data_IF_543436574903
#
_entry.id   IF_543436574903
#
_cell.length_a   1.000
_cell.length_b   1.000
_cell.length_c   1.000
_cell.angle_alpha   90.00
_cell.angle_beta   90.00
_cell.angle_gamma   90.00
#
_symmetry.space_group_name_H-M   'P 1'
#
loop_
_entity.id
_entity.type
_entity.pdbx_description
1 polymer ?
#
# COMPACT_ATOMS: atom_id res chain seq x y z
N UNK A 1 24.80 18.89 -13.93
CA UNK A 1 23.61 19.16 -14.50
C UNK A 1 22.41 17.89 -13.44
N UNK A 2 21.42 18.39 -13.14
CA UNK A 2 21.04 17.52 -11.66
C UNK A 2 19.33 17.42 -12.21
N UNK A 3 18.96 15.72 -12.68
CA UNK A 3 17.84 15.36 -13.32
C UNK A 3 17.06 14.85 -12.53
N UNK A 4 16.14 15.30 -11.42
CA UNK A 4 14.92 14.72 -10.78
C UNK A 4 14.62 13.47 -10.91
N UNK A 5 15.22 13.03 -9.89
CA UNK A 5 14.75 12.11 -9.10
C UNK A 5 13.57 12.18 -8.34
N UNK A 6 12.76 12.22 -9.03
CA UNK A 6 11.23 11.94 -8.44
C UNK A 6 10.84 10.73 -7.25
N UNK A 7 11.34 11.26 -6.19
CA UNK A 7 11.45 10.36 -5.22
C UNK A 7 10.59 10.65 -4.32
N UNK A 8 9.54 9.95 -4.35
CA UNK A 8 8.30 10.65 -3.28
C UNK A 8 8.59 9.44 -2.41
N UNK A 9 9.13 9.99 -1.11
CA UNK A 9 9.05 9.60 -0.14
C UNK A 9 8.28 10.12 0.94
N UNK A 10 7.48 8.59 0.66
CA UNK A 10 6.26 8.69 1.61
C UNK A 10 6.53 8.58 3.16
N UNK A 11 7.36 9.80 3.92
CA UNK A 11 7.44 9.65 5.54
C UNK A 11 6.15 9.10 6.11
N UNK A 12 5.69 8.29 6.09
CA UNK A 12 4.80 7.51 6.59
C UNK A 12 5.00 7.87 8.80
N UNK A 13 4.70 8.86 8.92
CA UNK A 13 4.23 9.23 10.11
C UNK A 13 2.76 9.40 10.57
N UNK A 14 2.67 9.51 11.96
CA UNK A 14 1.14 9.50 11.89
C UNK A 14 0.49 10.81 11.41
N UNK A 15 0.01 10.07 9.95
CA UNK A 15 -1.24 10.94 9.05
C UNK A 15 -2.51 11.04 9.72
N UNK A 16 -2.96 11.66 10.77
CA UNK A 16 -4.37 12.78 10.56
C UNK A 16 -4.74 13.30 9.46
N UNK A 17 -5.12 12.56 8.55
CA UNK A 17 -5.82 12.92 7.08
C UNK A 17 -7.31 13.80 7.91
N UNK A 18 -7.54 15.36 7.74
CA UNK A 18 -8.47 15.71 7.87
C UNK A 18 -8.79 15.71 6.28
N UNK A 19 -10.48 15.36 6.26
CA UNK A 19 -11.11 15.97 4.99
C UNK A 19 -10.99 17.26 4.98
N UNK A 20 -11.43 17.99 3.69
CA UNK A 20 -11.78 19.00 3.33
C UNK A 20 -13.09 19.69 3.82
N UNK A 21 -13.50 20.96 4.28
CA UNK A 21 -15.10 20.74 4.46
C UNK A 21 -15.97 20.58 3.39
N UNK A 22 -15.71 19.94 2.50
CA UNK A 22 -16.40 19.95 0.77
C UNK A 22 -16.97 18.69 0.62
N UNK A 23 -16.44 18.02 1.25
CA UNK A 23 -16.07 16.61 1.16
C UNK A 23 -18.09 15.69 1.29
N UNK A 24 -18.64 15.80 0.03
CA UNK A 24 -19.86 15.14 0.91
C UNK A 24 -20.17 13.60 0.29
N UNK A 25 -19.32 12.95 1.21
CA UNK A 25 -19.57 11.37 0.77
C UNK A 25 -20.57 11.31 1.89
N UNK A 26 -21.48 9.86 1.18
CA UNK A 26 -22.00 8.82 1.79
C UNK A 26 -21.60 8.85 3.52
N UNK A 27 -21.94 8.86 4.72
CA UNK A 27 -21.27 8.26 6.03
C UNK A 27 -20.93 6.71 5.41
N UNK A 28 -20.01 6.51 4.76
CA UNK A 28 -19.30 5.23 4.66
C UNK A 28 -18.62 5.17 6.00
N UNK A 29 -18.87 4.00 6.86
CA UNK A 29 -17.85 3.38 8.01
C UNK A 29 -16.26 3.77 7.48
N UNK A 30 -16.18 4.19 8.26
CA UNK A 30 -14.02 4.27 8.25
C UNK A 30 -13.76 2.80 8.23
N UNK A 31 -12.62 2.88 7.48
CA UNK A 31 -11.95 1.30 7.57
C UNK A 31 -10.55 1.32 8.64
N UNK A 32 -11.17 0.56 9.41
CA UNK A 32 -9.74 0.56 10.72
C UNK A 32 -9.30 -0.11 9.70
N UNK A 33 -7.50 0.12 9.78
CA UNK A 33 -6.60 -0.80 9.73
C UNK A 33 -5.26 -1.19 11.21
N UNK A 34 -5.23 -2.38 10.67
CA UNK A 34 -3.92 -1.94 12.22
C UNK A 34 -2.96 -2.31 11.81
N UNK A 35 -1.67 -2.47 12.32
CA UNK A 35 -0.14 -1.80 11.68
C UNK A 35 0.23 -2.90 10.70
N UNK A 36 -0.39 -4.19 10.79
CA UNK A 36 -0.10 -5.62 9.59
C UNK A 36 -1.13 -5.26 8.60
N UNK A 37 -1.68 -4.45 8.76
CA UNK A 37 -3.28 -4.49 7.25
C UNK A 37 -2.84 -3.33 6.62
N UNK A 38 -3.13 -3.13 5.44
CA UNK A 38 -2.98 -2.01 4.39
C UNK A 38 -4.27 -2.63 3.81
N UNK A 39 -5.21 -1.44 2.61
CA UNK A 39 -6.10 -1.74 1.63
C UNK A 39 -5.24 -0.95 0.42
N UNK A 40 -6.19 -0.92 -0.96
CA UNK A 40 -5.64 -0.02 -2.01
C UNK A 40 -7.04 0.89 -2.29
N UNK A 41 -6.41 1.52 -2.44
CA UNK A 41 -7.90 2.68 -2.74
C UNK A 41 -7.17 3.33 -4.62
N UNK A 42 -8.63 3.16 -5.20
CA UNK A 42 -8.54 3.57 -6.55
C UNK A 42 -9.45 4.83 -6.29
N UNK A 43 -8.43 5.86 -7.16
CA UNK A 43 -9.71 6.85 -7.36
C UNK A 43 -9.96 6.73 -8.64
N UNK A 44 -11.64 7.00 -8.82
CA UNK A 44 -12.42 6.55 -10.32
C UNK A 44 -12.54 7.96 -10.63
N UNK A 45 -11.91 9.29 -10.70
CA UNK A 45 -11.76 9.77 -11.61
C UNK A 45 -10.38 10.43 -12.36
N UNK A 46 -9.32 10.03 -11.67
CA UNK A 46 -7.76 9.99 -11.95
C UNK A 46 -7.16 8.50 -12.78
N UNK A 47 -8.20 7.76 -12.18
CA UNK A 47 -7.75 5.97 -12.31
C UNK A 47 -6.69 5.57 -11.89
N UNK A 48 -6.17 6.42 -10.95
CA UNK A 48 -5.00 6.24 -10.09
C UNK A 48 -5.40 5.71 -8.73
N UNK A 49 -4.09 4.47 -8.81
CA UNK A 49 -4.12 3.39 -7.51
C UNK A 49 -3.50 4.07 -6.79
N UNK A 50 -3.38 3.22 -5.07
CA UNK A 50 -2.24 4.25 -4.03
C UNK A 50 -2.48 2.82 -2.57
N UNK A 51 -1.64 3.08 -2.27
CA UNK A 51 -1.51 1.61 -1.29
C UNK A 51 -1.53 2.69 0.13
N UNK A 52 -2.65 2.13 1.14
CA UNK A 52 -3.05 3.10 2.66
C UNK A 52 -2.64 1.76 3.38
N UNK A 53 -1.38 1.85 4.37
CA UNK A 53 -0.77 0.98 5.30
C UNK A 53 -1.50 1.80 6.73
N UNK A 54 -1.89 0.65 7.39
CA UNK A 54 -2.40 1.02 8.95
C UNK A 54 -1.07 0.97 10.04
N UNK A 55 -1.19 1.95 11.00
CA UNK A 55 -2.46 1.82 11.61
C UNK A 55 -3.28 2.61 11.44
N UNK A 56 -4.20 2.76 11.06
CA UNK A 56 -4.84 4.55 10.69
C UNK A 56 -6.57 4.15 10.33
N UNK A 57 -7.37 4.98 10.79
CA UNK A 57 -8.89 4.82 10.03
C UNK A 57 -8.60 5.61 8.59
N UNK A 58 -8.83 5.05 7.84
CA UNK A 58 -9.34 5.41 6.42
C UNK A 58 -10.34 5.63 5.89
N UNK A 59 -11.17 7.13 5.38
CA UNK A 59 -12.46 7.31 4.95
C UNK A 59 -12.43 7.12 3.68
N UNK A 60 -13.35 6.81 2.64
CA UNK A 60 -13.41 7.07 1.40
C UNK A 60 -13.95 8.63 0.83
N UNK A 61 -13.14 8.91 -0.05
CA UNK A 61 -13.84 10.37 -0.43
C UNK A 61 -14.63 10.03 -1.62
N UNK A 62 -15.71 10.89 -2.65
CA UNK A 62 -16.55 10.61 -3.18
C UNK A 62 -16.39 9.78 -4.36
N UNK A 63 -15.18 9.35 -4.95
CA UNK A 63 -14.77 9.28 -5.89
C UNK A 63 -13.67 7.71 -5.67
N UNK A 64 -13.51 7.74 -4.36
CA UNK A 64 -12.26 6.74 -3.84
C UNK A 64 -13.19 5.29 -4.05
N UNK A 65 -12.49 4.61 -4.31
CA UNK A 65 -12.85 2.94 -4.29
C UNK A 65 -11.93 2.01 -3.53
N UNK A 66 -12.27 1.79 -2.66
CA UNK A 66 -11.49 0.91 -1.38
C UNK A 66 -11.51 -0.50 -2.13
N UNK A 67 -10.41 -1.77 -1.77
CA UNK A 67 -10.01 -2.62 -2.22
C UNK A 67 -11.02 -3.25 -0.41
N UNK A 68 -10.97 -4.33 -0.76
CA UNK A 68 -10.89 -5.40 0.88
C UNK A 68 -9.68 -5.29 1.56
N UNK A 69 -9.91 -5.04 2.87
CA UNK A 69 -9.01 -5.07 3.41
C UNK A 69 -7.50 -6.26 3.26
N UNK A 70 -6.43 -6.10 3.37
CA UNK A 70 -5.09 -6.80 3.22
C UNK A 70 -4.51 -7.20 4.30
N UNK A 71 -3.47 -8.18 4.29
CA UNK A 71 -2.45 -8.12 5.66
C UNK A 71 -1.48 -8.17 4.62
N UNK A 72 -0.04 -7.96 5.96
CA UNK A 72 1.15 -7.64 5.06
C UNK A 72 1.83 -9.00 4.85
N UNK A 73 2.68 -9.27 4.50
CA UNK A 73 3.28 -10.61 4.24
C UNK A 73 4.68 -10.47 5.29
N UNK A 74 4.72 -11.09 6.70
CA UNK A 74 5.50 -10.81 7.86
C UNK A 74 6.64 -11.88 7.51
N UNK A 75 7.63 -11.98 7.16
CA UNK A 75 9.00 -12.84 6.77
C UNK A 75 9.99 -13.04 7.91
N UNK A 76 10.23 -13.95 8.43
CA UNK A 76 11.66 -14.59 9.07
C UNK A 76 12.68 -14.22 8.73
N UNK A 77 13.74 -14.42 9.62
CA UNK A 77 14.93 -14.52 9.15
C UNK A 77 15.32 -15.02 7.94
N UNK A 78 14.68 -16.32 7.77
CA UNK A 78 15.35 -17.31 6.79
C UNK A 78 14.21 -17.47 5.44
N UNK A 79 13.50 -16.53 5.76
CA UNK A 79 12.52 -16.29 4.88
C UNK A 79 12.83 -14.95 3.29
N UNK A 80 11.94 -15.29 2.22
CA UNK A 80 12.07 -14.60 1.28
C UNK A 80 10.95 -14.57 0.32
N UNK A 81 10.48 -13.60 -0.24
CA UNK A 81 9.97 -13.17 -1.75
C UNK A 81 10.17 -12.61 -2.49
N UNK A 82 10.32 -13.18 -3.71
CA UNK A 82 10.03 -12.56 -5.26
C UNK A 82 8.75 -11.65 -5.61
N UNK A 83 9.12 -10.56 -5.73
CA UNK A 83 8.21 -9.97 -6.06
C UNK A 83 8.73 -9.70 -7.14
N UNK A 84 7.14 -9.64 -8.70
CA UNK A 84 7.40 -8.59 -9.83
C UNK A 84 6.39 -7.17 -9.77
N UNK A 85 6.73 -6.18 -10.05
CA UNK A 85 6.04 -5.17 -10.61
C UNK A 85 5.22 -4.99 -12.02
N UNK A 86 4.07 -5.07 -11.96
CA UNK A 86 3.62 -5.59 -13.32
C UNK A 86 3.41 -4.62 -14.37
N UNK A 87 3.64 -3.17 -13.64
CA UNK A 87 3.62 -1.69 -14.30
C UNK A 87 4.66 -1.47 -15.09
N UNK A 88 5.79 -1.85 -14.87
CA UNK A 88 7.58 -1.57 -14.96
C UNK A 88 7.97 -3.23 -15.70
N UNK A 89 7.64 -4.52 -14.84
CA UNK A 89 8.66 -5.53 -15.27
C UNK A 89 9.23 -5.58 -14.45
N UNK A 90 9.36 -4.99 -13.38
CA UNK A 90 10.64 -4.74 -12.53
C UNK A 90 10.83 -6.33 -11.63
N UNK A 91 11.92 -7.12 -11.45
CA UNK A 91 12.04 -7.81 -10.38
C UNK A 91 12.88 -8.02 -9.28
N UNK A 92 12.50 -8.69 -8.16
CA UNK A 92 13.41 -8.42 -7.35
C UNK A 92 13.46 -9.06 -5.84
N UNK A 93 13.67 -9.31 -5.13
CA UNK A 93 14.18 -10.54 -3.77
C UNK A 93 14.21 -9.96 -2.24
N UNK A 94 12.71 -10.03 -1.78
CA UNK A 94 12.41 -9.43 -0.37
C UNK A 94 13.29 -10.44 0.36
N UNK A 95 14.17 -10.76 1.64
CA UNK A 95 15.17 -11.92 2.12
C UNK A 95 15.05 -10.93 3.42
N UNK A 96 15.15 -12.25 4.47
CA UNK A 96 15.49 -11.96 5.74
C UNK A 96 13.80 -11.17 6.66
N UNK A 97 14.18 -10.99 8.07
CA UNK A 97 13.29 -10.31 8.77
C UNK A 97 12.45 -9.67 8.37
N UNK A 98 11.23 -9.13 7.95
CA UNK A 98 10.81 -7.69 7.40
C UNK A 98 9.08 -8.06 7.29
N UNK A 99 8.58 -7.27 6.96
CA UNK A 99 7.09 -6.76 6.43
C UNK A 99 6.38 -6.26 5.76
N UNK A 100 6.17 -7.13 4.64
CA UNK A 100 5.91 -6.49 3.31
C UNK A 100 4.64 -6.32 3.02
N UNK A 101 4.65 -4.80 2.75
CA UNK A 101 3.49 -4.44 1.89
C UNK A 101 3.28 -4.81 0.53
N UNK A 102 2.01 -4.82 -0.09
CA UNK A 102 2.26 -5.24 -2.18
C UNK A 102 1.23 -4.11 -2.40
N UNK A 103 2.50 -3.17 -3.09
CA UNK A 103 1.58 -2.28 -4.14
C UNK A 103 0.84 -2.84 -4.84
N UNK A 104 -0.52 -1.93 -5.43
CA UNK A 104 -1.24 -2.43 -6.47
C UNK A 104 -0.79 -3.11 -7.67
N UNK A 105 0.23 -3.06 -8.33
CA UNK A 105 0.89 -3.22 -9.57
C UNK A 105 1.73 -4.42 -9.03
N UNK A 106 2.41 -5.20 -8.03
CA UNK A 106 3.13 -5.86 -7.74
C UNK A 106 2.58 -7.01 -7.52
N UNK A 107 3.03 -8.23 -7.93
CA UNK A 107 2.97 -9.43 -7.95
C UNK A 107 3.99 -10.30 -7.05
N UNK A 108 3.37 -11.45 -6.23
CA UNK A 108 4.14 -12.67 -5.73
C UNK A 108 4.49 -13.09 -6.97
N UNK A 109 5.99 -13.81 -7.25
CA UNK A 109 5.95 -14.83 -8.17
C UNK A 109 6.40 -15.95 -7.08
N UNK A 110 7.20 -16.08 -6.53
CA UNK A 110 7.89 -17.20 -5.55
C UNK A 110 7.78 -16.60 -3.78
N UNK A 111 7.86 -17.24 -3.17
CA UNK A 111 7.93 -17.58 -1.72
C UNK A 111 8.41 -18.44 -0.93
N UNK A 112 9.85 -18.46 -0.36
CA UNK A 112 10.96 -19.67 0.30
C UNK A 112 10.99 -19.38 1.50
N UNK A 113 11.78 -20.45 2.23
CA UNK A 113 12.97 -20.57 2.85
C UNK A 113 14.40 -21.00 2.79
N UNK A 114 15.03 -20.32 2.75
CA UNK A 114 16.25 -20.57 2.89
C UNK A 114 16.85 -21.39 3.62
N UNK A 115 16.88 -22.84 3.78
CA UNK A 115 17.16 -23.63 4.91
C UNK A 115 19.03 -23.87 4.73
#
# INVERSE_FOLDING_TARGET
>A
ENQETGEKSIQKGPCIWFPGPNESGTKGAGTSLNSTEYLIVEDRQTGNSSMVKGPCVWFPGPYDASSSVKEAIALQDDEYLRLKDMSTGQRWVKRGKALVFLEPTWQIELTGCGS
#
